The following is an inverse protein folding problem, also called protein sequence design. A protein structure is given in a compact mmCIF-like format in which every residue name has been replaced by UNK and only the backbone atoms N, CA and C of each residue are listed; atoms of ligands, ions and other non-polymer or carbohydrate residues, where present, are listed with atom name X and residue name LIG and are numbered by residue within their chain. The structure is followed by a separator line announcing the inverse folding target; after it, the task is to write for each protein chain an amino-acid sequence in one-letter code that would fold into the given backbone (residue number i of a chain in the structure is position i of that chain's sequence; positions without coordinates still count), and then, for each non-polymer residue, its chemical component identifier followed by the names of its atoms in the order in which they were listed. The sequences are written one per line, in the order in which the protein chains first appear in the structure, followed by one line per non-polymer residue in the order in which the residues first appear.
data_IF_723784452798
#
_entry.id   IF_723784452798
#
_cell.length_a   1.000
_cell.length_b   1.000
_cell.length_c   1.000
_cell.angle_alpha   90.00
_cell.angle_beta   90.00
_cell.angle_gamma   90.00
#
_symmetry.space_group_name_H-M   'P 1'
#
loop_
_entity.id
_entity.type
_entity.pdbx_description
1 polymer ?
#
# COMPACT_ATOMS: atom_id res chain seq x y z
N UNK A 1 23.31 7.20 -11.80
CA UNK A 1 24.88 6.91 -9.98
C UNK A 1 24.14 5.02 -9.89
N UNK A 2 25.15 4.42 -10.13
CA UNK A 2 24.41 2.98 -9.13
C UNK A 2 24.04 3.34 -7.93
N UNK A 3 22.86 3.41 -7.95
CA UNK A 3 22.11 2.99 -6.30
C UNK A 3 22.40 2.01 -5.85
N UNK A 4 23.41 1.72 -4.90
CA UNK A 4 23.69 0.61 -3.66
C UNK A 4 22.21 0.28 -3.27
N UNK A 5 22.13 -1.34 -3.66
CA UNK A 5 20.83 -2.04 -3.48
C UNK A 5 20.96 -2.60 -1.83
N UNK A 6 20.29 -2.52 -0.54
CA UNK A 6 20.69 -2.53 0.82
C UNK A 6 19.81 -3.66 0.82
N UNK A 7 20.56 -5.08 1.13
CA UNK A 7 19.45 -5.76 1.53
C UNK A 7 19.04 -5.42 3.00
N UNK A 8 17.44 -6.15 3.06
CA UNK A 8 16.54 -5.45 3.77
C UNK A 8 15.64 -6.68 4.20
N UNK A 9 16.11 -8.15 3.66
CA UNK A 9 15.43 -9.54 3.88
C UNK A 9 15.34 -10.19 3.08
N UNK A 10 14.57 -11.19 3.37
CA UNK A 10 14.20 -12.96 2.30
C UNK A 10 12.98 -12.82 3.17
N UNK A 11 12.43 -14.03 1.94
CA UNK A 11 11.23 -14.54 1.38
C UNK A 11 11.45 -15.92 0.91
N UNK A 12 10.52 -16.92 1.78
CA UNK A 12 10.70 -18.53 1.66
C UNK A 12 9.72 -18.83 0.67
N UNK A 13 9.75 -19.58 -0.13
CA UNK A 13 8.58 -20.34 -0.94
C UNK A 13 8.53 -21.92 -0.65
N UNK A 14 7.57 -22.16 -0.43
CA UNK A 14 7.00 -23.79 -0.12
C UNK A 14 6.94 -24.41 -0.99
N UNK A 15 7.32 -25.74 -1.66
CA UNK A 15 6.49 -26.50 -2.92
C UNK A 15 6.23 -27.71 -2.37
N UNK A 16 4.93 -27.78 -1.55
CA UNK A 16 4.64 -29.02 -0.44
C UNK A 16 5.86 -29.55 0.47
N UNK A 17 6.65 -30.65 0.51
CA UNK A 17 7.36 -30.93 1.32
C UNK A 17 8.73 -29.74 1.35
N UNK A 18 9.00 -29.48 0.32
CA UNK A 18 10.42 -29.04 0.02
C UNK A 18 10.34 -27.43 0.18
N UNK A 19 11.56 -26.76 0.51
CA UNK A 19 11.66 -25.50 1.23
C UNK A 19 13.12 -25.37 0.26
N UNK A 20 12.44 -24.47 -0.89
CA UNK A 20 13.58 -23.69 -1.79
C UNK A 20 14.31 -22.65 -0.82
N UNK A 21 15.40 -22.31 -1.62
CA UNK A 21 16.78 -21.67 -1.01
C UNK A 21 15.98 -19.86 -0.56
N UNK A 22 16.05 -19.27 0.07
CA UNK A 22 15.71 -18.10 0.49
C UNK A 22 15.92 -16.94 -0.48
N UNK A 23 14.72 -16.45 -0.88
CA UNK A 23 14.71 -14.95 -1.94
C UNK A 23 15.21 -13.96 -1.61
N UNK A 24 16.18 -13.18 -1.74
CA UNK A 24 16.84 -12.28 -0.86
C UNK A 24 15.73 -10.75 -1.63
N UNK A 25 15.45 -10.00 -0.51
CA UNK A 25 14.82 -8.44 -0.85
C UNK A 25 15.73 -7.65 -1.16
N UNK A 26 15.67 -6.82 -1.54
CA UNK A 26 16.35 -5.24 -1.77
C UNK A 26 15.69 -4.31 -1.94
N UNK A 27 16.22 -3.18 -0.70
CA UNK A 27 15.97 -1.70 -0.98
C UNK A 27 16.28 -1.39 -1.93
N UNK A 28 16.00 -0.09 -2.52
CA UNK A 28 16.19 1.27 -3.58
C UNK A 28 15.56 2.58 -2.72
N UNK A 29 16.84 3.26 -2.57
CA UNK A 29 16.27 4.20 -2.57
C UNK A 29 16.93 5.20 -2.91
N UNK A 30 15.39 6.03 -3.71
CA UNK A 30 15.24 7.44 -4.42
C UNK A 30 15.00 8.58 -3.48
N UNK A 31 15.24 9.53 -4.16
CA UNK A 31 15.10 11.20 -3.31
C UNK A 31 14.19 11.07 -2.83
N UNK A 32 12.58 11.16 -3.68
CA UNK A 32 11.01 10.96 -2.77
C UNK A 32 10.58 9.26 -2.62
N UNK A 33 11.32 8.39 -2.76
CA UNK A 33 10.84 7.35 -2.78
C UNK A 33 11.37 6.07 -2.04
N UNK A 34 10.74 5.09 -2.07
CA UNK A 34 11.80 3.48 -1.58
C UNK A 34 10.94 2.58 -2.06
N UNK A 35 11.47 1.57 -2.74
CA UNK A 35 11.41 0.92 -3.67
C UNK A 35 11.46 -0.99 -3.06
N UNK A 36 10.90 -1.74 -2.46
CA UNK A 36 11.48 -3.11 -2.16
C UNK A 36 11.28 -4.02 -2.85
N UNK A 37 12.02 -4.86 -3.55
CA UNK A 37 11.44 -6.25 -3.88
C UNK A 37 12.63 -7.22 -3.85
N UNK A 38 12.32 -8.56 -4.49
CA UNK A 38 13.11 -9.40 -5.01
C UNK A 38 13.87 -9.11 -6.62
N UNK A 39 15.15 -9.31 -6.46
CA UNK A 39 15.77 -9.48 -8.30
C UNK A 39 15.72 -10.81 -9.12
N UNK A 40 15.28 -12.20 -8.32
CA UNK A 40 15.57 -13.23 -8.93
C UNK A 40 13.65 -13.36 -9.50
N UNK A 41 13.84 -14.11 -11.11
CA UNK A 41 13.08 -14.13 -11.71
C UNK A 41 12.08 -15.76 -10.94
N UNK A 42 11.27 -15.92 -10.99
CA UNK A 42 10.30 -14.74 -11.71
C UNK A 42 8.98 -14.08 -10.62
N UNK A 43 10.08 -13.80 -9.00
CA UNK A 43 9.22 -12.77 -8.69
C UNK A 43 9.45 -11.37 -8.75
N UNK A 44 10.74 -10.89 -9.52
CA UNK A 44 11.39 -9.85 -9.68
C UNK A 44 10.15 -8.75 -10.10
N UNK A 45 9.65 -9.11 -10.51
CA UNK A 45 8.15 -8.46 -11.14
C UNK A 45 7.36 -7.61 -9.82
N UNK A 46 7.21 -8.18 -8.85
CA UNK A 46 6.95 -8.01 -7.88
C UNK A 46 7.42 -6.90 -6.90
N UNK A 47 7.10 -5.74 -7.21
CA UNK A 47 7.95 -4.27 -6.28
C UNK A 47 7.12 -4.00 -5.58
N UNK A 48 7.63 -3.97 -4.05
CA UNK A 48 6.48 -2.65 -2.75
C UNK A 48 7.29 -1.35 -3.25
N UNK A 49 6.46 -0.21 -3.02
CA UNK A 49 6.85 1.41 -3.22
C UNK A 49 6.16 1.92 -2.23
N UNK A 50 7.04 3.14 -1.47
CA UNK A 50 6.41 3.97 -0.30
C UNK A 50 7.47 5.13 -0.54
N UNK A 51 6.91 6.45 0.58
CA UNK A 51 7.76 7.07 0.65
C UNK A 51 8.63 6.70 1.97
N UNK A 52 8.68 5.73 3.00
CA UNK A 52 9.79 5.33 3.56
C UNK A 52 9.88 3.80 3.55
N UNK A 53 10.69 2.98 3.69
CA UNK A 53 11.01 1.92 3.84
C UNK A 53 9.92 0.70 4.08
N UNK A 54 9.28 1.36 5.42
CA UNK A 54 8.43 0.57 6.21
C UNK A 54 6.76 0.88 5.35
N UNK A 55 6.60 1.60 4.38
CA UNK A 55 5.64 1.63 3.63
C UNK A 55 5.78 0.49 2.34
N UNK A 56 6.97 0.98 2.23
CA UNK A 56 7.62 0.37 0.60
C UNK A 56 7.68 -1.54 1.21
N UNK A 57 7.82 -1.32 2.35
CA UNK A 57 7.76 -3.14 2.36
C UNK A 57 6.04 -3.54 2.69
N UNK A 58 5.17 -2.79 3.17
CA UNK A 58 3.58 -3.09 3.41
C UNK A 58 3.20 -3.20 1.94
N UNK A 59 3.55 -2.25 1.53
CA UNK A 59 3.31 -2.52 -0.02
C UNK A 59 3.29 -3.70 -0.75
N UNK A 60 4.60 -3.83 -0.47
CA UNK A 60 5.39 -5.32 -1.01
C UNK A 60 4.38 -6.78 -0.21
N UNK A 61 4.22 -6.65 0.70
CA UNK A 61 3.68 -7.84 1.45
C UNK A 61 2.19 -7.71 0.94
N UNK A 62 1.80 -6.77 0.67
CA UNK A 62 0.31 -7.25 0.06
C UNK A 62 0.41 -7.31 -1.79
N UNK A 63 1.56 -7.10 -2.45
CA UNK A 63 1.09 -7.42 -3.61
C UNK A 63 1.63 -8.71 -3.68
N UNK A 64 2.52 -9.23 -2.71
CA UNK A 64 3.18 -10.57 -2.95
C UNK A 64 1.90 -11.84 -2.45
N UNK A 65 1.16 -11.18 -1.35
CA UNK A 65 -0.25 -11.65 -1.47
C UNK A 65 -0.94 -11.86 -2.57
N UNK A 66 -0.93 -11.11 -3.21
CA UNK A 66 -1.58 -10.85 -5.13
C UNK A 66 -1.11 -11.77 -5.87
N UNK A 67 -0.02 -12.64 -6.28
CA UNK A 67 1.10 -13.35 -7.03
C UNK A 67 0.38 -14.62 -6.89
N UNK A 68 -1.04 -14.37 -6.78
CA UNK A 68 -1.75 -16.05 -6.89
C UNK A 68 -0.76 -17.64 -6.16
N UNK A 69 -0.10 -17.39 -5.06
CA UNK A 69 0.48 -17.98 -4.02
C UNK A 69 -0.12 -18.29 -2.79
N UNK A 70 -0.63 -19.63 -2.65
CA UNK A 70 -1.48 -19.83 -1.28
C UNK A 70 -0.41 -19.37 0.08
N UNK A 71 -1.01 -19.36 1.05
CA UNK A 71 -0.76 -18.45 2.41
C UNK A 71 0.57 -19.26 3.08
N UNK A 72 0.28 -20.57 2.77
CA UNK A 72 1.06 -22.37 3.30
C UNK A 72 2.56 -22.14 2.60
N UNK A 73 1.77 -21.67 0.82
CA UNK A 73 3.43 -21.95 0.07
C UNK A 73 4.48 -20.73 0.13
N UNK A 74 4.38 -20.13 0.98
CA UNK A 74 5.38 -19.02 1.52
C UNK A 74 5.66 -18.80 3.06
N UNK A 75 6.82 -18.16 3.14
CA UNK A 75 7.02 -17.89 4.60
C UNK A 75 6.42 -16.06 4.23
N UNK A 76 6.19 -15.94 5.86
CA UNK A 76 6.18 -14.24 5.70
C UNK A 76 7.21 -13.59 5.10
N UNK A 77 7.63 -12.25 4.61
CA UNK A 77 9.12 -11.66 4.55
C UNK A 77 9.49 -11.78 6.33
N UNK A 78 10.81 -12.21 5.86
CA UNK A 78 11.84 -11.87 7.05
C UNK A 78 12.43 -10.38 7.11
N UNK A 79 12.17 -9.52 7.87
CA UNK A 79 12.95 -8.13 7.55
C UNK A 79 14.15 -8.26 8.25
N UNK A 80 15.07 -7.48 7.76
CA UNK A 80 16.20 -7.02 8.88
C UNK A 80 15.89 -5.53 8.95
N UNK A 81 17.25 -5.08 9.20
CA UNK A 81 17.56 -3.28 8.94
C UNK A 81 16.59 -2.48 9.60
N UNK A 82 15.67 -2.85 10.82
CA UNK A 82 14.63 -2.56 11.62
C UNK A 82 13.53 -2.32 10.38
N UNK A 83 13.18 -2.84 9.66
CA UNK A 83 12.06 -2.38 8.49
C UNK A 83 11.00 -3.19 9.45
N UNK A 84 9.71 -2.25 9.71
CA UNK A 84 8.65 -2.83 10.02
C UNK A 84 7.30 -2.61 9.40
N UNK A 85 6.80 -3.30 8.80
CA UNK A 85 5.80 -2.97 7.57
C UNK A 85 4.44 -2.24 8.80
N UNK A 86 4.78 -0.98 7.82
CA UNK A 86 3.21 -0.49 8.62
C UNK A 86 1.86 -0.36 7.75
N UNK A 87 1.30 -1.24 9.12
CA UNK A 87 -0.31 -1.90 8.41
C UNK A 87 -0.73 -0.54 7.85
N UNK A 88 -1.43 -0.27 6.85
CA UNK A 88 -2.18 0.80 5.95
C UNK A 88 -3.25 1.34 7.19
N UNK A 89 -2.64 2.43 7.05
CA UNK A 89 -3.94 2.87 8.04
C UNK A 89 -5.93 2.32 7.51
N UNK A 90 -6.69 2.34 8.49
CA UNK A 90 -8.09 1.63 7.74
C UNK A 90 -8.68 2.94 6.98
N UNK A 91 -8.96 2.90 5.77
CA UNK A 91 -9.09 3.78 5.01
C UNK A 91 -10.17 4.80 5.48
N UNK A 92 -10.51 5.91 5.98
CA UNK A 92 -10.83 7.15 6.76
C UNK A 92 -12.54 6.65 6.51
N UNK A 93 -13.57 6.32 7.32
CA UNK A 93 -14.73 6.49 7.08
C UNK A 93 -15.20 7.58 5.77
N UNK A 94 -16.02 7.44 4.60
CA UNK A 94 -16.21 8.57 3.90
C UNK A 94 -16.92 10.04 4.90
N UNK A 95 -16.36 11.11 4.77
CA UNK A 95 -17.17 11.64 5.27
C UNK A 95 -18.40 11.99 5.33
N UNK A 96 -19.46 12.53 6.12
CA UNK A 96 -20.94 12.45 6.41
C UNK A 96 -21.44 13.10 5.02
N UNK A 97 -22.41 13.39 4.34
CA UNK A 97 -22.87 14.24 3.34
C UNK A 97 -23.15 15.53 4.46
N UNK A 98 -22.52 16.40 3.78
CA UNK A 98 -22.75 17.94 4.71
C UNK A 98 -24.55 18.21 4.32
N UNK A 99 -25.07 18.74 5.30
CA UNK A 99 -26.53 18.73 5.38
C UNK A 99 -26.83 20.05 4.46
N UNK A 100 -27.89 20.05 3.22
CA UNK A 100 -28.08 21.44 2.64
C UNK A 100 -28.81 22.07 3.07
N UNK A 101 -28.18 23.23 3.34
CA UNK A 101 -29.15 24.28 4.11
C UNK A 101 -30.51 24.78 2.96
N UNK A 102 -31.76 24.73 2.99
CA UNK A 102 -32.75 24.64 2.50
C UNK A 102 -32.73 26.44 2.76
N UNK A 103 -32.39 27.05 1.22
CA UNK A 103 -33.04 28.33 1.73
C UNK A 103 -34.00 28.48 1.60
N UNK A 104 -34.67 29.46 2.54
CA UNK A 104 -35.54 29.81 2.96
C UNK A 104 -36.61 31.14 1.47
N UNK A 105 -37.66 31.16 1.67
CA UNK A 105 -38.28 31.56 0.84
C UNK A 105 -39.02 32.87 1.45
N UNK A 106 -38.61 34.14 0.11
CA UNK A 106 -38.64 35.31 0.80
C UNK A 106 -39.99 35.44 0.68
N UNK A 107 -41.38 36.11 1.53
CA UNK A 107 -42.68 36.51 1.43
C UNK A 107 -42.27 38.24 1.58
N UNK A 108 -42.96 38.37 0.67
CA UNK A 108 -43.42 40.06 0.29
C UNK A 108 -44.12 39.95 -0.88
N UNK A 109 -45.48 41.02 -1.01
CA UNK A 109 -46.55 41.54 -0.37
C UNK A 109 -47.66 41.06 -0.97
N UNK A 110 -48.92 42.26 -0.52
CA UNK A 110 -49.61 41.56 -1.22
C UNK A 110 -50.14 43.08 -2.64
N UNK A 111 -51.44 42.63 -3.39
CA UNK A 111 -51.54 43.74 -4.73
C UNK A 111 -52.65 44.68 -4.16
N UNK A 112 -53.15 45.83 -4.14
CA UNK A 112 -53.83 46.56 -3.85
C UNK A 112 -54.59 46.90 -5.56
N UNK A 113 -55.85 46.51 -5.00
CA UNK A 113 -56.90 47.70 -6.44
C UNK A 113 -57.15 48.37 -6.30
N UNK A 114 -56.96 49.14 -7.25
CA UNK A 114 -57.55 50.50 -7.87
C UNK A 114 -57.07 50.52 -9.18
N UNK A 115 -57.85 50.64 -10.07
CA UNK A 115 -58.56 51.62 -11.58
C UNK A 115 -59.24 50.94 -12.49
#
# INVERSE_FOLDING_TARGET
MPQLLEYVGSVHIFLGPYRGNPIALYLNRTEMNCQIGPRAYPWNDVVGSGETPNKAAADFEEKWKATGLAADMYSGPSWEGGIKPERPAPPKPPAAPKPVASTAAPAAQPVDESN
#
